data_IF_578605753928
#
_entry.id   IF_578605753928
#
_cell.length_a   1.000
_cell.length_b   1.000
_cell.length_c   1.000
_cell.angle_alpha   90.00
_cell.angle_beta   90.00
_cell.angle_gamma   90.00
#
_symmetry.space_group_name_H-M   'P 1'
#
loop_
_entity.id
_entity.type
_entity.pdbx_description
1 polymer ?
#
# COMPACT_ATOMS: atom_id res chain seq x y z
N UNK A 1 14.38 -5.81 -19.07
CA UNK A 1 12.75 -6.29 -18.33
C UNK A 1 12.54 -5.12 -18.15
N UNK A 2 10.96 -4.87 -18.83
CA UNK A 2 10.10 -3.69 -18.72
C UNK A 2 9.65 -3.46 -17.38
N UNK A 3 10.67 -2.39 -16.50
CA UNK A 3 10.21 -1.47 -15.21
C UNK A 3 8.70 -2.05 -14.99
N UNK A 4 7.60 -1.18 -15.72
CA UNK A 4 6.22 -1.36 -15.14
C UNK A 4 5.70 -2.79 -15.04
N UNK A 5 6.53 -3.78 -15.13
CA UNK A 5 6.38 -5.02 -15.13
C UNK A 5 6.72 -5.49 -13.37
N UNK A 6 7.66 -5.01 -13.28
CA UNK A 6 8.08 -4.82 -11.78
C UNK A 6 7.97 -4.29 -10.65
N UNK A 7 6.86 -3.18 -11.17
CA UNK A 7 5.85 -2.38 -9.81
C UNK A 7 4.09 -2.97 -10.53
N UNK A 8 4.02 -3.56 -11.98
CA UNK A 8 2.71 -4.32 -11.96
C UNK A 8 2.45 -5.19 -10.98
N UNK A 9 3.23 -6.23 -10.39
CA UNK A 9 3.03 -7.60 -10.05
C UNK A 9 2.76 -7.37 -8.53
N UNK A 10 3.37 -6.41 -7.68
CA UNK A 10 3.21 -6.10 -6.56
C UNK A 10 1.75 -5.24 -6.20
N UNK A 11 1.51 -4.61 -7.12
CA UNK A 11 0.30 -4.02 -6.91
C UNK A 11 -0.89 -4.86 -7.38
N UNK A 12 -0.62 -5.83 -8.57
CA UNK A 12 -1.61 -7.06 -8.30
C UNK A 12 -2.09 -7.59 -7.18
N UNK A 13 -0.58 -8.20 -6.37
CA UNK A 13 -0.83 -8.89 -5.58
C UNK A 13 -1.56 -8.11 -3.84
N UNK A 14 -0.96 -6.73 -3.93
CA UNK A 14 -2.07 -5.49 -3.09
C UNK A 14 -3.72 -5.61 -3.22
N UNK A 15 -3.93 -5.79 -5.29
CA UNK A 15 -5.18 -5.73 -5.03
C UNK A 15 -6.00 -6.86 -4.59
N UNK A 16 -5.39 -8.16 -4.73
CA UNK A 16 -6.02 -9.42 -4.47
C UNK A 16 -5.97 -8.97 -3.14
N UNK A 17 -4.86 -8.60 -2.19
CA UNK A 17 -4.86 -8.68 -1.03
C UNK A 17 -6.42 -8.01 -0.22
N UNK A 18 -6.68 -6.65 -1.26
CA UNK A 18 -7.82 -6.07 -0.92
C UNK A 18 -9.22 -6.81 -1.13
N UNK A 19 -9.26 -7.39 -1.98
CA UNK A 19 -10.52 -8.31 -2.58
C UNK A 19 -10.68 -9.44 -1.50
N UNK A 20 -9.85 -9.97 -0.75
CA UNK A 20 -9.47 -11.11 -0.25
C UNK A 20 -10.30 -10.27 1.24
N UNK A 21 -9.93 -9.22 1.86
CA UNK A 21 -9.92 -8.44 3.11
C UNK A 21 -11.31 -7.68 2.94
N UNK A 22 -12.19 -7.93 2.06
CA UNK A 22 -13.55 -7.58 1.40
C UNK A 22 -14.56 -8.59 1.62
N UNK A 23 -13.88 -9.96 1.29
CA UNK A 23 -14.71 -11.47 1.87
C UNK A 23 -14.37 -11.60 3.01
N UNK A 24 -13.54 -11.51 3.63
CA UNK A 24 -13.07 -12.37 4.61
C UNK A 24 -13.82 -10.80 6.48
N UNK A 25 -13.54 -9.68 5.88
CA UNK A 25 -14.75 -9.01 6.29
C UNK A 25 -16.15 -9.59 6.43
N UNK A 26 -16.51 -9.50 5.30
CA UNK A 26 -18.19 -9.79 5.20
C UNK A 26 -18.65 -11.04 6.01
N UNK A 27 -17.34 -12.64 6.42
CA UNK A 27 -17.43 -13.81 6.65
C UNK A 27 -17.41 -13.28 7.84
N UNK A 28 -16.62 -12.46 8.74
CA UNK A 28 -16.77 -12.24 10.10
C UNK A 28 -17.45 -11.05 10.70
N UNK A 29 -18.23 -10.39 9.56
CA UNK A 29 -19.32 -9.81 10.31
C UNK A 29 -18.39 -8.01 10.59
N UNK A 30 -17.13 -8.01 10.08
CA UNK A 30 -16.76 -6.90 10.03
C UNK A 30 -16.86 -5.84 9.77
N UNK A 31 -17.70 -4.85 10.83
CA UNK A 31 -18.00 -3.05 9.87
C UNK A 31 -17.04 -2.32 9.86
N UNK A 32 -16.80 -1.75 9.28
CA UNK A 32 -15.56 -0.69 9.14
C UNK A 32 -16.72 0.86 8.81
N UNK A 33 -15.79 2.14 9.64
CA UNK A 33 -16.61 3.13 9.62
C UNK A 33 -16.57 3.31 8.11
N UNK A 34 -17.19 4.34 8.09
CA UNK A 34 -17.48 5.29 6.54
C UNK A 34 -16.06 6.25 5.91
N UNK A 35 -15.36 6.48 7.56
CA UNK A 35 -13.70 6.97 6.80
C UNK A 35 -12.99 6.10 6.68
N UNK A 36 -12.91 5.02 7.41
CA UNK A 36 -12.34 4.01 6.85
C UNK A 36 -12.23 3.04 5.58
N UNK A 37 -13.87 2.73 4.83
CA UNK A 37 -14.01 2.43 3.78
C UNK A 37 -13.46 3.61 3.10
N UNK A 38 -13.97 4.84 2.88
CA UNK A 38 -13.75 5.85 2.33
C UNK A 38 -12.21 5.98 1.96
N UNK A 39 -11.46 6.08 3.41
CA UNK A 39 -10.19 5.88 3.32
C UNK A 39 -9.34 4.84 2.40
N UNK A 40 -9.80 3.71 2.55
CA UNK A 40 -9.24 2.20 1.92
C UNK A 40 -9.42 2.53 -0.06
N UNK A 41 -10.91 2.58 -0.27
CA UNK A 41 -10.98 3.13 -1.32
C UNK A 41 -10.27 3.79 -2.26
N UNK A 42 -10.61 5.22 -1.52
CA UNK A 42 -9.40 6.47 -2.41
C UNK A 42 -8.10 6.80 -2.47
N UNK A 43 -7.51 6.29 -0.81
CA UNK A 43 -6.35 6.48 -0.76
C UNK A 43 -5.81 5.05 -0.90
N UNK A 44 -5.67 4.25 -0.58
CA UNK A 44 -5.04 2.74 -0.45
C UNK A 44 -5.29 2.24 -1.92
N UNK A 45 -6.53 2.40 -2.70
CA UNK A 45 -7.04 1.93 -3.97
C UNK A 45 -6.58 2.41 -4.92
N UNK A 46 -7.33 3.33 -5.14
CA UNK A 46 -7.49 4.34 -6.11
C UNK A 46 -6.09 4.90 -6.37
N UNK A 47 -5.48 5.54 -5.41
CA UNK A 47 -4.42 6.40 -5.55
C UNK A 47 -3.74 5.44 -6.38
N UNK A 48 -3.01 3.76 -6.03
CA UNK A 48 -1.94 3.31 -6.86
C UNK A 48 -2.19 2.63 -7.75
N UNK A 49 -4.09 2.67 -7.95
CA UNK A 49 -4.24 2.30 -9.19
C UNK A 49 -4.00 3.45 -10.44
N UNK A 50 -3.92 4.81 -9.66
CA UNK A 50 -3.91 6.13 -10.86
C UNK A 50 -1.97 6.00 -10.81
N UNK A 51 -1.50 5.73 -9.63
CA UNK A 51 0.24 5.65 -9.91
C UNK A 51 0.54 4.77 -11.25
N UNK A 52 -0.17 3.40 -11.01
CA UNK A 52 0.26 2.62 -11.85
C UNK A 52 -0.32 2.79 -13.30
N UNK A 53 -1.48 3.42 -13.34
CA UNK A 53 -1.71 3.95 -14.90
C UNK A 53 -1.20 5.13 -15.44
N UNK A 54 -0.48 6.04 -14.29
CA UNK A 54 0.55 6.99 -14.93
C UNK A 54 2.05 5.98 -15.45
N UNK A 55 2.15 5.72 -14.58
CA UNK A 55 3.27 4.23 -15.13
C UNK A 55 3.76 3.71 -16.16
N UNK A 56 2.10 2.74 -16.59
CA UNK A 56 1.99 2.59 -17.66
C UNK A 56 2.25 3.60 -19.27
N UNK A 57 1.34 4.67 -18.79
CA UNK A 57 1.96 6.02 -19.97
C UNK A 57 3.27 6.46 -19.85
N UNK A 58 3.82 5.93 -18.79
CA UNK A 58 5.59 6.26 -19.06
C UNK A 58 5.18 7.92 -18.15
N UNK A 59 4.52 8.21 -17.55
CA UNK A 59 4.79 9.56 -16.72
C UNK A 59 5.39 9.13 -15.16
N UNK A 60 6.59 8.61 -15.15
CA UNK A 60 7.11 8.61 -14.07
C UNK A 60 7.42 9.51 -13.00
N UNK A 61 7.50 10.55 -13.43
CA UNK A 61 7.94 11.92 -12.36
C UNK A 61 6.56 12.33 -11.06
N UNK A 62 5.12 11.64 -11.68
CA UNK A 62 3.78 12.00 -11.01
C UNK A 62 3.46 10.33 -10.80
N UNK A 63 3.42 9.19 -11.78
CA UNK A 63 3.10 7.70 -10.86
C UNK A 63 4.09 7.01 -10.23
N UNK A 64 5.15 7.21 -10.03
CA UNK A 64 5.74 6.92 -9.09
C UNK A 64 5.80 7.36 -7.54
N UNK A 65 5.86 8.80 -7.66
CA UNK A 65 5.59 9.18 -5.83
C UNK A 65 4.18 8.78 -5.66
N UNK A 66 3.38 9.15 -7.06
CA UNK A 66 2.10 8.74 -6.34
C UNK A 66 1.66 7.33 -6.01
N UNK A 67 2.12 6.37 -6.73
CA UNK A 67 2.19 5.13 -6.02
C UNK A 67 2.48 4.52 -4.54
N UNK A 68 4.20 5.24 -4.44
CA UNK A 68 4.59 4.93 -3.55
C UNK A 68 3.55 6.11 -1.99
N UNK A 69 3.56 7.36 -2.14
CA UNK A 69 2.67 7.77 -1.11
C UNK A 69 1.75 7.38 -0.38
N UNK A 70 0.52 6.84 -2.02
CA UNK A 70 -0.36 6.32 -1.35
C UNK A 70 -0.71 4.75 -1.07
N UNK A 71 0.34 3.69 -1.50
CA UNK A 71 0.65 2.42 -1.24
C UNK A 71 0.96 2.52 0.61
N UNK A 72 2.13 3.59 0.98
CA UNK A 72 2.79 4.03 2.08
C UNK A 72 1.59 4.04 2.83
N UNK A 73 1.16 5.33 2.77
CA UNK A 73 -0.33 5.46 3.18
C UNK A 73 -1.50 4.35 3.53
N UNK A 74 -1.28 3.26 2.57
CA UNK A 74 -2.62 2.75 3.11
C UNK A 74 -2.16 1.64 3.49
N UNK A 75 -0.70 1.25 3.66
CA UNK A 75 0.04 0.60 4.77
C UNK A 75 -0.14 0.78 6.24
N UNK A 76 0.30 2.16 6.45
CA UNK A 76 0.18 3.09 7.71
C UNK A 76 -0.76 3.14 8.02
N UNK A 77 -2.16 3.18 7.44
CA UNK A 77 -3.63 2.79 7.95
C UNK A 77 -3.86 1.98 8.38
N UNK A 78 -3.86 0.85 7.16
CA UNK A 78 -3.62 -0.63 7.87
C UNK A 78 -3.33 -1.01 9.01
N UNK A 79 -2.48 -0.87 9.49
CA UNK A 79 -1.44 -1.07 10.63
C UNK A 79 -1.60 -0.40 11.81
N UNK A 80 -1.67 0.76 11.75
CA UNK A 80 -2.82 1.76 12.85
C UNK A 80 -4.19 1.84 13.25
N UNK A 81 -4.76 1.48 12.13
CA UNK A 81 -6.36 1.11 12.68
C UNK A 81 -6.80 -0.27 13.01
N UNK A 82 -5.70 -1.15 12.23
CA UNK A 82 -6.14 -2.97 12.48
C UNK A 82 -5.40 -4.01 14.09
N UNK A 83 -3.91 -2.92 13.66
CA UNK A 83 -3.22 -3.19 14.82
C UNK A 83 -2.81 -2.76 16.11
N UNK A 84 -2.60 -1.42 16.08
CA UNK A 84 -2.24 -0.89 17.37
C UNK A 84 -3.69 -0.31 17.86
N UNK A 85 -5.00 0.15 17.02
CA UNK A 85 -5.80 1.23 17.91
C UNK A 85 -6.84 -0.28 17.89
N UNK A 86 -7.31 0.32 19.47
CA UNK A 86 -9.00 -0.80 20.10
C UNK A 86 -9.58 -0.47 18.72
N UNK A 87 -9.18 -1.14 17.73
CA UNK A 87 -10.81 -0.84 17.11
C UNK A 87 -11.82 -2.27 16.70
N UNK A 88 -12.89 -1.39 17.15
CA UNK A 88 -14.19 -2.80 17.45
C UNK A 88 -14.07 -3.72 16.37
N UNK A 89 -14.02 -3.35 14.75
CA UNK A 89 -13.77 -3.80 14.01
C UNK A 89 -12.51 -5.21 14.22
N UNK A 90 -11.56 -5.42 14.92
CA UNK A 90 -10.47 -6.12 15.09
C UNK A 90 -11.16 -7.05 16.50
N UNK A 91 -12.34 -6.48 17.74
CA UNK A 91 -12.40 -7.80 18.43
C UNK A 91 -13.64 -8.42 18.08
N UNK A 92 -14.55 -8.12 17.19
CA UNK A 92 -15.24 -8.73 16.39
C UNK A 92 -14.85 -9.69 15.67
N UNK A 93 -13.84 -9.43 14.92
CA UNK A 93 -13.27 -10.35 13.85
C UNK A 93 -12.33 -11.56 14.63
N UNK A 94 -11.50 -11.14 16.14
CA UNK A 94 -10.56 -12.22 16.88
C UNK A 94 -11.67 -13.20 17.64
N UNK A 95 -12.86 -12.95 17.54
CA UNK A 95 -13.68 -13.57 18.39
C UNK A 95 -14.69 -14.49 17.73
N UNK A 96 -14.86 -14.35 16.21
CA UNK A 96 -15.84 -14.68 15.65
C UNK A 96 -15.15 -15.93 14.43
N UNK A 97 -16.49 -16.54 14.02
CA UNK A 97 -16.41 -17.32 13.29
C UNK A 97 -15.58 -16.53 12.01
N UNK A 98 -14.55 -17.03 11.27
CA UNK A 98 -13.68 -15.68 10.05
C UNK A 98 -12.37 -15.41 10.19
N UNK A 99 -11.95 -15.12 11.90
CA UNK A 99 -11.22 -14.58 12.85
C UNK A 99 -9.59 -14.93 11.65
N UNK A 100 -9.78 -16.05 11.67
CA UNK A 100 -7.99 -16.58 10.69
C UNK A 100 -8.15 -15.99 9.32
N UNK A 101 -9.01 -15.97 8.68
CA UNK A 101 -9.20 -15.37 6.94
C UNK A 101 -9.24 -13.86 6.84
N UNK A 102 -9.92 -12.90 8.42
CA UNK A 102 -9.79 -11.75 8.38
C UNK A 102 -8.10 -11.28 8.44
N UNK A 103 -7.86 -12.19 9.54
CA UNK A 103 -6.56 -11.48 10.14
C UNK A 103 -5.22 -11.75 9.06
N UNK A 104 -5.48 -12.97 8.05
CA UNK A 104 -4.25 -13.36 7.29
C UNK A 104 -4.32 -12.17 5.92
N UNK A 105 -5.93 -11.78 5.46
CA UNK A 105 -6.43 -10.74 4.61
C UNK A 105 -5.93 -9.81 4.94
N UNK A 106 -5.47 -9.31 6.16
CA UNK A 106 -4.97 -8.23 6.86
C UNK A 106 -3.51 -7.92 6.95
N UNK A 107 -2.75 -8.98 6.86
CA UNK A 107 -1.45 -9.54 6.96
C UNK A 107 -1.25 -9.18 5.10
N UNK A 108 -2.24 -9.86 4.28
CA UNK A 108 -2.15 -10.01 2.96
C UNK A 108 -1.38 -8.33 2.28
N UNK A 109 -2.88 -7.57 2.80
CA UNK A 109 -2.83 -5.89 2.49
C UNK A 109 -1.80 -5.38 3.17
N UNK A 110 -1.17 -5.31 4.46
CA UNK A 110 -0.32 -4.78 4.97
C UNK A 110 1.20 -5.14 3.99
N UNK A 111 1.61 -6.54 4.02
CA UNK A 111 2.66 -6.84 2.86
C UNK A 111 2.56 -6.10 1.58
N UNK A 112 1.40 -6.52 0.79
CA UNK A 112 1.00 -6.26 -0.39
C UNK A 112 1.51 -5.08 -0.39
N UNK A 113 0.72 -3.88 0.20
CA UNK A 113 0.98 -2.48 0.32
C UNK A 113 2.83 -2.28 0.47
N UNK A 114 3.62 -2.48 1.66
CA UNK A 114 5.13 -2.72 1.46
C UNK A 114 5.73 -3.00 0.31
N UNK A 115 5.14 -4.07 -0.44
CA UNK A 115 5.95 -4.35 -1.31
C UNK A 115 5.82 -3.52 -2.68
N UNK A 116 4.48 -3.03 -2.71
CA UNK A 116 3.85 -1.87 -3.51
C UNK A 116 4.80 -0.87 -3.58
N UNK A 117 4.86 -0.59 -2.36
CA UNK A 117 5.25 1.17 -2.01
C UNK A 117 6.95 0.64 -2.36
N UNK A 118 7.43 -0.02 -1.95
CA UNK A 118 8.86 -0.61 -1.78
C UNK A 118 9.06 -0.47 -3.61
N UNK A 119 8.46 -0.94 -4.66
CA UNK A 119 8.39 -1.33 -6.16
C UNK A 119 8.23 0.06 -6.18
N UNK A 120 7.51 0.85 -5.88
CA UNK A 120 7.26 2.55 -6.06
C UNK A 120 8.08 3.72 -6.05
N UNK A 121 8.95 3.37 -4.89
CA UNK A 121 10.05 4.52 -4.13
C UNK A 121 11.31 3.94 -5.39
N UNK A 122 11.50 2.31 -5.44
CA UNK A 122 12.49 2.03 -6.48
C UNK A 122 12.25 2.56 -7.97
N UNK A 123 11.19 2.72 -8.24
CA UNK A 123 10.81 3.08 -9.33
C UNK A 123 11.09 4.85 -9.65
N UNK A 124 10.42 4.96 -8.21
CA UNK A 124 10.62 6.38 -8.39
C UNK A 124 12.85 7.26 -8.40
N UNK A 125 13.46 6.13 -7.56
CA UNK A 125 14.94 6.47 -7.53
C UNK A 125 15.30 5.95 -8.57
N UNK A 126 15.02 5.28 -9.66
CA UNK A 126 15.50 4.98 -10.49
C UNK A 126 15.52 5.86 -11.80
N UNK A 127 14.09 6.51 -11.75
CA UNK A 127 13.60 7.66 -13.17
C UNK A 127 13.46 8.89 -12.80
N UNK A 128 13.74 9.60 -11.64
CA UNK A 128 13.60 10.58 -11.14
C UNK A 128 14.77 11.43 -10.69
N UNK A 129 16.12 11.63 -11.74
CA UNK A 129 17.12 12.03 -11.07
C UNK A 129 17.29 13.08 -9.29
N UNK A 130 16.75 13.82 -9.68
CA UNK A 130 16.25 14.81 -8.29
C UNK A 130 15.93 14.17 -7.33
N UNK A 131 15.69 12.91 -7.09
CA UNK A 131 14.50 12.21 -6.10
C UNK A 131 16.05 11.07 -5.66
N UNK A 132 16.74 10.68 -6.64
CA UNK A 132 18.01 10.05 -6.50
C UNK A 132 19.01 10.76 -5.66
N UNK A 133 19.08 11.91 -6.45
CA UNK A 133 20.37 12.94 -5.75
C UNK A 133 19.92 13.08 -4.31
N UNK A 134 18.56 13.66 -4.36
CA UNK A 134 18.41 13.61 -2.54
C UNK A 134 18.31 12.45 -1.87
N UNK A 135 18.31 11.39 -2.01
CA UNK A 135 18.45 10.26 -1.12
C UNK A 135 19.77 9.77 -1.05
N UNK A 136 21.02 10.08 -2.11
CA UNK A 136 22.31 9.88 -2.52
C UNK A 136 22.98 10.74 -0.92
N UNK A 137 22.26 11.77 -1.14
CA UNK A 137 23.17 13.09 -0.39
C UNK A 137 22.74 12.71 1.51
N UNK A 138 21.42 12.23 1.44
CA UNK A 138 21.27 12.23 2.88
C UNK A 138 22.08 10.41 3.20
N UNK A 139 22.14 9.59 2.31
CA UNK A 139 23.13 7.91 2.59
C UNK A 139 24.60 7.94 2.26
N UNK A 140 24.89 8.81 1.63
CA UNK A 140 26.42 9.39 1.83
C UNK A 140 26.28 10.65 2.00
N UNK A 141 26.29 11.36 3.09
CA UNK A 141 26.76 12.86 3.13
C UNK A 141 28.31 13.11 2.90
N UNK A 142 28.53 14.18 1.95
CA UNK A 142 29.84 14.22 1.44
C UNK A 142 30.50 14.55 2.71
N UNK A 143 31.79 14.19 2.87
CA UNK A 143 32.51 14.39 4.07
C UNK A 143 33.15 15.34 4.29
N UNK A 144 32.40 16.65 4.51
CA UNK A 144 32.73 18.10 4.01
C UNK A 144 31.77 19.10 4.27
N UNK A 145 31.30 19.06 6.04
CA UNK A 145 31.29 20.41 6.13
C UNK A 145 32.41 20.42 7.67
#
# INVERSE_FOLDING_TARGET
>A
MDQRLIVTVPYIFHVVGGAMLAIAATVASVEFTDGQLEFMILVAYLGPTIGIGLVWVKNYVYGAPLLFGSAAAGCWFAIYFFFINENPANVAAVTGDGAGAYQSAMIAVVVGSLVTAGAGVWLWYRESEGFRDAVDGVVRPSDSE
#
